data_IF_840439183941
#
_entry.id   IF_840439183941
#
_cell.length_a   1.000
_cell.length_b   1.000
_cell.length_c   1.000
_cell.angle_alpha   90.00
_cell.angle_beta   90.00
_cell.angle_gamma   90.00
#
_symmetry.space_group_name_H-M   'P 1'
#
loop_
_entity.id
_entity.type
_entity.pdbx_description
1 polymer ?
#
# COMPACT_ATOMS: atom_id res chain seq x y z
N UNK A 1 35.86 7.11 -27.02
CA UNK A 1 35.59 7.71 -25.20
C UNK A 1 33.69 7.78 -25.41
N UNK A 2 32.81 6.72 -25.10
CA UNK A 2 31.76 6.65 -25.09
C UNK A 2 31.02 7.66 -24.24
N UNK A 3 30.35 8.60 -24.80
CA UNK A 3 29.73 9.84 -23.90
C UNK A 3 28.84 9.78 -24.47
N UNK A 4 27.33 9.68 -23.20
CA UNK A 4 25.44 10.14 -23.46
C UNK A 4 25.64 11.20 -22.98
N UNK A 5 24.80 12.02 -23.14
CA UNK A 5 24.18 13.54 -22.75
C UNK A 5 22.94 13.29 -22.54
N UNK A 6 22.93 13.84 -21.17
CA UNK A 6 20.62 13.56 -21.20
C UNK A 6 20.71 14.70 -19.82
N UNK A 7 20.06 15.56 -20.62
CA UNK A 7 19.12 16.48 -20.11
C UNK A 7 18.21 16.19 -19.25
N UNK A 8 18.27 16.70 -17.88
CA UNK A 8 17.24 16.37 -16.85
C UNK A 8 16.10 17.66 -16.28
N UNK A 9 15.60 17.64 -15.69
CA UNK A 9 14.06 18.62 -14.88
C UNK A 9 14.72 18.03 -13.94
N UNK A 10 14.82 19.14 -12.92
CA UNK A 10 15.00 18.29 -11.76
C UNK A 10 13.82 18.30 -10.84
N UNK A 11 13.22 19.11 -10.78
CA UNK A 11 11.83 19.16 -10.26
C UNK A 11 11.03 17.66 -10.48
N UNK A 12 10.67 16.87 -11.77
CA UNK A 12 10.24 16.37 -12.63
C UNK A 12 11.06 14.68 -12.00
N UNK A 13 12.01 15.09 -12.65
CA UNK A 13 13.16 13.50 -12.31
C UNK A 13 13.02 13.30 -10.50
N UNK A 14 13.23 14.37 -9.50
CA UNK A 14 12.97 14.09 -8.13
C UNK A 14 11.75 13.76 -8.01
N UNK A 15 10.56 13.87 -8.57
CA UNK A 15 9.42 13.27 -8.43
C UNK A 15 9.39 11.65 -8.67
N UNK A 16 9.78 11.57 -9.63
CA UNK A 16 9.70 10.06 -10.30
C UNK A 16 10.91 9.33 -8.84
N UNK A 17 12.19 10.03 -8.89
CA UNK A 17 12.92 8.98 -7.94
C UNK A 17 11.99 8.75 -6.47
N UNK A 18 11.25 9.80 -6.20
CA UNK A 18 10.08 9.63 -4.62
C UNK A 18 9.37 8.61 -5.11
N UNK A 19 9.30 8.45 -6.27
CA UNK A 19 7.86 7.63 -6.34
C UNK A 19 8.59 5.57 -6.14
N UNK A 20 10.03 5.53 -6.67
CA UNK A 20 10.48 4.38 -6.60
C UNK A 20 11.16 4.16 -5.02
N UNK A 21 10.85 4.95 -4.36
CA UNK A 21 11.28 4.59 -2.83
C UNK A 21 11.22 3.33 -2.20
N UNK A 22 9.56 3.13 -2.25
CA UNK A 22 9.12 1.62 -1.95
C UNK A 22 8.88 1.00 -2.54
N UNK A 23 10.41 0.42 -3.47
CA UNK A 23 10.57 -0.38 -4.48
C UNK A 23 11.82 -1.11 -4.05
N UNK A 24 13.12 -0.44 -3.56
CA UNK A 24 14.65 -0.71 -3.39
C UNK A 24 14.85 -0.59 -1.79
N UNK A 25 15.17 -1.93 -1.60
CA UNK A 25 15.41 -1.95 -0.44
C UNK A 25 17.25 -1.38 -0.11
N UNK A 26 17.34 -1.15 1.17
CA UNK A 26 18.72 -0.99 1.31
C UNK A 26 19.30 -2.06 2.18
N UNK A 27 18.64 -2.98 2.38
CA UNK A 27 19.18 -4.39 2.30
C UNK A 27 18.39 -4.98 1.77
N UNK A 28 19.62 -5.76 0.85
CA UNK A 28 19.52 -6.37 -0.02
C UNK A 28 21.17 -7.58 -0.62
N UNK A 29 20.56 -8.83 -1.07
CA UNK A 29 21.97 -9.82 -1.10
C UNK A 29 22.61 -9.36 -2.46
N UNK A 30 21.52 -8.38 -3.50
CA UNK A 30 22.28 -7.90 -4.64
C UNK A 30 22.11 -6.63 -4.52
N UNK A 31 23.81 -6.13 -4.38
CA UNK A 31 24.15 -4.99 -4.39
C UNK A 31 23.14 -4.46 -5.50
N UNK A 32 23.48 -4.93 -6.79
CA UNK A 32 22.60 -4.15 -7.69
C UNK A 32 21.26 -3.31 -7.73
N UNK A 33 20.67 -4.41 -6.45
CA UNK A 33 19.09 -3.69 -6.57
C UNK A 33 19.07 -2.94 -5.71
N UNK A 34 20.39 -2.33 -5.52
CA UNK A 34 20.69 -0.92 -4.49
C UNK A 34 20.63 0.36 -5.49
N UNK A 35 20.35 0.16 -6.52
CA UNK A 35 20.70 0.35 -8.28
C UNK A 35 18.98 1.26 -8.34
N UNK A 36 18.51 2.20 -9.28
CA UNK A 36 17.70 2.48 -10.35
C UNK A 36 18.27 2.09 -11.79
N UNK A 37 17.54 1.30 -12.38
CA UNK A 37 17.63 0.98 -13.97
C UNK A 37 17.63 2.19 -14.24
N UNK A 38 18.15 2.59 -15.27
CA UNK A 38 17.74 4.02 -16.37
C UNK A 38 18.00 3.11 -17.49
N UNK A 39 16.39 3.16 -18.59
CA UNK A 39 16.59 2.98 -19.55
C UNK A 39 15.80 3.85 -20.15
N UNK A 40 16.04 4.01 -21.97
CA UNK A 40 15.67 4.39 -23.18
C UNK A 40 14.80 3.43 -24.05
N UNK A 41 13.16 4.17 -23.74
CA UNK A 41 12.55 3.50 -25.53
C UNK A 41 12.49 4.31 -25.92
N UNK A 42 12.82 3.73 -27.47
CA UNK A 42 13.45 4.58 -28.42
C UNK A 42 12.12 4.68 -29.04
N UNK A 43 10.65 4.23 -29.11
CA UNK A 43 9.86 4.04 -29.78
C UNK A 43 8.88 4.74 -28.98
N UNK A 44 8.67 5.27 -27.92
CA UNK A 44 8.11 6.33 -27.04
C UNK A 44 8.75 7.87 -26.83
N UNK A 45 10.23 7.56 -27.37
CA UNK A 45 10.97 8.68 -26.94
C UNK A 45 10.85 8.64 -25.12
N UNK A 46 10.89 7.99 -24.47
CA UNK A 46 10.70 8.37 -22.99
C UNK A 46 12.01 7.67 -22.35
N UNK A 47 12.39 8.27 -21.20
CA UNK A 47 13.30 7.22 -20.48
C UNK A 47 12.40 6.72 -19.32
N UNK A 48 12.59 5.64 -18.55
CA UNK A 48 12.41 4.98 -17.56
C UNK A 48 13.49 4.80 -16.43
N UNK A 49 12.88 4.57 -15.23
CA UNK A 49 13.53 4.67 -14.43
C UNK A 49 13.06 2.83 -13.38
N UNK A 50 13.20 2.53 -13.44
CA UNK A 50 13.27 1.09 -12.19
C UNK A 50 14.34 0.82 -11.18
N UNK A 51 13.03 0.73 -10.60
CA UNK A 51 13.60 -0.02 -8.50
C UNK A 51 13.04 -1.40 -8.65
N UNK A 52 13.82 -2.12 -7.94
CA UNK A 52 13.76 -3.80 -7.72
C UNK A 52 14.02 -4.35 -6.37
N UNK A 53 13.36 -5.38 -5.58
CA UNK A 53 13.56 -5.98 -4.60
C UNK A 53 13.77 -7.25 -4.73
N UNK A 54 13.76 -8.10 -5.93
CA UNK A 54 13.55 -9.19 -6.54
C UNK A 54 12.10 -9.77 -6.39
N UNK A 55 10.98 -8.94 -5.24
CA UNK A 55 10.01 -9.65 -5.38
C UNK A 55 9.10 -8.75 -5.80
N UNK A 56 9.13 -7.23 -6.14
CA UNK A 56 8.96 -6.34 -7.04
C UNK A 56 9.67 -5.67 -7.79
N UNK A 57 8.75 -5.05 -9.23
CA UNK A 57 9.92 -4.43 -10.30
C UNK A 57 8.42 -2.61 -10.24
N UNK A 58 9.05 -1.84 -10.14
CA UNK A 58 8.75 -0.90 -10.04
C UNK A 58 9.09 0.08 -11.25
N UNK A 59 8.65 0.29 -12.49
CA UNK A 59 8.75 0.76 -13.81
C UNK A 59 8.34 2.61 -13.48
N UNK A 60 9.00 3.61 -13.77
CA UNK A 60 8.47 4.72 -13.85
C UNK A 60 8.77 5.79 -15.06
N UNK A 61 7.85 6.27 -15.97
CA UNK A 61 7.81 6.91 -16.87
C UNK A 61 9.04 8.07 -16.24
N UNK A 62 9.44 8.68 -16.72
CA UNK A 62 10.64 10.17 -16.74
C UNK A 62 9.83 11.20 -17.43
N UNK A 63 8.13 11.08 -16.65
CA UNK A 63 7.96 12.39 -17.14
C UNK A 63 7.02 13.50 -15.98
N UNK A 64 6.89 14.68 -16.45
CA UNK A 64 6.62 15.97 -15.58
C UNK A 64 5.19 15.11 -15.17
N UNK A 65 4.46 15.56 -13.58
CA UNK A 65 3.07 15.82 -13.71
C UNK A 65 2.40 16.72 -13.56
N UNK A 66 0.97 16.92 -13.25
CA UNK A 66 0.18 17.65 -13.63
C UNK A 66 -0.24 18.20 -12.21
N UNK A 67 -0.89 19.48 -11.78
CA UNK A 67 -1.05 20.03 -10.62
C UNK A 67 -1.95 18.84 -9.26
N UNK A 68 -2.48 17.97 -9.86
CA UNK A 68 -3.35 17.10 -9.59
C UNK A 68 -2.28 15.62 -8.78
N UNK A 69 -0.78 15.90 -9.39
CA UNK A 69 -0.03 14.63 -9.16
C UNK A 69 -0.27 13.47 -10.68
N UNK A 70 -0.72 13.68 -11.75
CA UNK A 70 -1.15 12.70 -12.66
C UNK A 70 0.06 13.46 -13.79
N UNK A 71 0.84 12.04 -14.25
CA UNK A 71 1.83 11.86 -15.14
C UNK A 71 1.37 12.48 -16.25
N UNK A 72 2.12 13.54 -16.81
CA UNK A 72 2.06 13.84 -18.41
C UNK A 72 2.38 13.51 -19.00
N UNK A 73 2.29 13.70 -20.24
CA UNK A 73 3.18 13.64 -21.53
C UNK A 73 4.22 14.17 -21.85
N UNK A 74 4.96 15.19 -21.02
CA UNK A 74 5.82 15.51 -20.81
C UNK A 74 6.92 14.77 -20.70
N UNK A 75 8.37 14.77 -21.79
CA UNK A 75 9.10 14.39 -20.56
C UNK A 75 9.80 14.96 -19.43
N UNK A 76 10.77 14.67 -18.48
CA UNK A 76 11.34 15.02 -17.38
C UNK A 76 13.09 15.08 -17.70
N UNK A 77 13.52 14.26 -18.64
CA UNK A 77 14.40 13.54 -19.08
C UNK A 77 14.77 13.34 -21.03
N UNK A 78 15.32 14.01 -21.45
CA UNK A 78 16.07 14.08 -22.73
C UNK A 78 17.29 13.49 -22.97
N UNK A 79 17.43 13.09 -23.90
CA UNK A 79 18.78 12.52 -24.84
C UNK A 79 19.08 13.64 -25.79
N UNK A 80 20.45 14.40 -25.46
CA UNK A 80 20.68 15.39 -25.86
C UNK A 80 21.74 14.76 -26.77
N UNK A 81 22.71 13.75 -26.57
CA UNK A 81 23.77 13.07 -27.75
C UNK A 81 24.19 12.02 -26.68
N UNK A 82 24.20 11.20 -27.96
CA UNK A 82 24.71 9.74 -27.98
C UNK A 82 26.09 9.75 -28.94
N UNK A 83 26.71 8.52 -28.59
CA UNK A 83 27.65 7.82 -29.78
C UNK A 83 26.81 6.87 -30.81
N UNK A 84 27.00 7.77 -32.32
CA UNK A 84 26.14 6.65 -33.09
C UNK A 84 26.43 5.05 -33.13
N UNK A 85 27.50 5.32 -32.98
CA UNK A 85 28.35 3.66 -33.06
C UNK A 85 27.99 2.96 -31.90
N UNK A 86 27.71 3.46 -30.72
CA UNK A 86 27.38 2.99 -29.56
C UNK A 86 26.51 3.87 -29.10
N UNK A 87 25.13 3.72 -29.43
CA UNK A 87 23.87 3.77 -28.77
C UNK A 87 23.69 3.79 -26.93
N UNK A 88 23.01 4.68 -26.84
CA UNK A 88 22.49 4.46 -25.52
C UNK A 88 22.30 2.94 -24.99
N UNK A 89 23.37 2.58 -24.16
CA UNK A 89 22.72 1.33 -23.38
C UNK A 89 21.99 1.45 -21.68
N UNK A 90 21.00 0.25 -21.23
CA UNK A 90 20.62 0.49 -19.89
C UNK A 90 21.80 0.57 -18.86
N UNK A 91 21.47 1.73 -17.97
CA UNK A 91 22.51 1.63 -16.83
C UNK A 91 21.96 1.39 -15.38
N UNK A 92 22.70 1.17 -14.26
CA UNK A 92 22.58 1.12 -12.97
C UNK A 92 23.06 2.04 -12.40
N UNK A 93 22.26 3.29 -11.35
CA UNK A 93 22.60 4.54 -10.83
C UNK A 93 22.25 3.95 -9.41
N UNK A 94 23.24 4.28 -8.70
CA UNK A 94 22.94 4.39 -6.79
C UNK A 94 21.89 5.17 -6.64
N UNK A 95 21.46 4.41 -6.34
CA UNK A 95 19.60 5.20 -5.90
C UNK A 95 19.65 6.26 -4.79
N UNK A 96 20.59 6.09 -3.83
CA UNK A 96 20.73 7.19 -2.33
C UNK A 96 21.26 7.96 -3.00
N UNK A 97 22.43 7.90 -3.39
CA UNK A 97 23.45 9.31 -4.14
C UNK A 97 22.40 9.71 -5.25
N UNK A 98 21.86 8.96 -5.94
CA UNK A 98 21.05 9.93 -7.34
C UNK A 98 19.95 10.62 -6.49
N UNK A 99 18.90 10.37 -5.45
CA UNK A 99 18.04 10.68 -4.51
C UNK A 99 18.70 12.08 -3.88
N UNK A 100 19.57 12.13 -2.98
CA UNK A 100 20.08 13.07 -2.34
C UNK A 100 20.91 13.90 -2.81
N UNK A 101 21.21 13.52 -4.28
CA UNK A 101 21.94 14.85 -5.08
C UNK A 101 20.54 15.72 -5.64
N UNK A 102 20.09 14.64 -6.10
CA UNK A 102 18.63 15.36 -6.98
C UNK A 102 17.21 16.18 -5.62
N UNK A 103 17.78 15.95 -4.49
CA UNK A 103 17.20 16.65 -3.24
C UNK A 103 17.88 17.86 -2.93
N UNK A 104 19.11 18.03 -3.49
CA UNK A 104 19.13 19.61 -2.93
C UNK A 104 19.36 20.31 -4.06
N UNK A 105 19.64 19.65 -5.17
CA UNK A 105 19.55 20.57 -6.50
C UNK A 105 18.23 21.80 -6.37
N UNK A 106 18.19 22.97 -7.01
CA UNK A 106 17.04 24.25 -6.70
C UNK A 106 15.69 23.47 -7.72
N UNK A 107 14.45 23.12 -7.49
CA UNK A 107 13.46 22.61 -8.55
C UNK A 107 13.54 22.97 -9.86
N UNK A 108 13.67 24.29 -9.70
CA UNK A 108 13.33 25.00 -10.95
C UNK A 108 14.50 24.95 -12.25
N UNK A 109 15.45 24.48 -11.61
CA UNK A 109 16.56 24.37 -12.55
C UNK A 109 16.44 22.80 -13.92
N UNK A 110 17.33 22.60 -14.53
CA UNK A 110 17.60 21.66 -15.60
C UNK A 110 19.33 21.23 -15.14
N UNK A 111 19.33 19.71 -15.35
CA UNK A 111 21.03 19.37 -15.01
C UNK A 111 21.26 18.89 -16.01
N UNK A 112 22.61 18.80 -16.65
CA UNK A 112 23.09 17.99 -17.91
C UNK A 112 23.74 16.43 -17.10
N UNK A 113 23.39 15.15 -17.45
CA UNK A 113 24.06 14.03 -16.97
C UNK A 113 24.92 13.34 -17.64
N UNK A 114 25.73 13.33 -17.47
CA UNK A 114 27.05 13.00 -18.43
C UNK A 114 27.38 11.31 -18.48
N UNK A 115 27.04 10.33 -19.25
CA UNK A 115 27.72 9.16 -18.68
C UNK A 115 28.98 8.78 -19.62
N UNK A 116 30.29 8.35 -19.32
CA UNK A 116 31.41 8.27 -19.41
C UNK A 116 32.46 6.87 -19.12
N UNK A 117 32.61 6.62 -19.95
CA UNK A 117 33.86 5.77 -19.23
C UNK A 117 34.91 6.48 -18.90
N UNK A 118 36.02 6.40 -18.00
CA UNK A 118 36.77 7.40 -17.58
C UNK A 118 38.06 6.01 -16.70
N UNK A 119 39.54 5.42 -18.12
CA UNK A 119 39.43 4.47 -17.92
C UNK A 119 38.97 2.70 -17.89
N UNK A 120 39.12 1.96 -16.07
CA UNK A 120 38.05 1.10 -16.56
C UNK A 120 37.05 1.46 -15.54
N UNK A 121 36.64 2.75 -15.05
CA UNK A 121 35.46 3.38 -14.33
C UNK A 121 34.49 3.72 -15.41
N UNK A 122 33.51 3.24 -15.11
CA UNK A 122 32.06 4.27 -15.57
C UNK A 122 31.44 4.95 -14.77
N UNK A 123 31.64 6.44 -15.06
CA UNK A 123 31.37 7.93 -14.10
C UNK A 123 30.51 8.42 -14.69
N UNK A 124 29.09 9.01 -14.01
CA UNK A 124 28.07 9.48 -14.24
C UNK A 124 28.59 10.72 -13.69
N UNK A 125 28.92 12.06 -14.12
CA UNK A 125 29.14 13.15 -13.87
C UNK A 125 27.66 13.77 -13.90
N UNK A 126 26.97 14.42 -13.52
CA UNK A 126 25.59 15.74 -13.10
C UNK A 126 26.38 17.34 -12.74
N UNK A 127 26.46 17.84 -14.26
CA UNK A 127 26.15 19.23 -14.00
C UNK A 127 25.37 20.16 -13.93
N UNK A 128 25.52 20.79 -12.86
CA UNK A 128 24.61 21.78 -12.58
C UNK A 128 25.19 23.08 -12.65
N UNK A 129 24.95 24.07 -13.38
CA UNK A 129 25.47 25.18 -13.70
C UNK A 129 26.49 25.69 -12.85
N UNK A 130 26.84 25.72 -11.60
CA UNK A 130 27.45 25.92 -10.45
C UNK A 130 28.99 25.21 -10.15
N UNK A 131 28.40 23.94 -10.20
CA UNK A 131 29.20 22.29 -10.11
C UNK A 131 29.11 21.29 -10.58
N UNK A 132 29.26 20.60 -10.52
CA UNK A 132 29.44 19.13 -10.75
C UNK A 132 29.86 17.80 -9.88
N UNK A 133 29.59 16.65 -9.87
CA UNK A 133 29.32 15.58 -8.84
C UNK A 133 29.72 14.29 -9.43
N UNK A 134 30.61 13.70 -9.33
CA UNK A 134 30.60 12.26 -10.05
C UNK A 134 30.11 11.27 -8.97
N UNK A 135 29.67 10.11 -9.67
CA UNK A 135 29.34 9.30 -9.04
C UNK A 135 29.53 7.73 -9.79
N UNK A 136 29.76 6.67 -9.08
CA UNK A 136 29.65 5.73 -10.64
C UNK A 136 28.51 5.29 -11.07
N UNK A 137 28.35 4.60 -12.38
CA UNK A 137 27.38 3.27 -12.88
C UNK A 137 27.93 2.34 -13.26
N UNK A 138 26.36 1.13 -13.14
CA UNK A 138 26.82 0.18 -13.67
C UNK A 138 26.44 -0.26 -14.92
N UNK A 139 26.68 -1.66 -15.57
CA UNK A 139 26.05 -2.09 -16.84
C UNK A 139 24.83 -2.51 -16.30
N UNK A 140 23.84 -2.18 -17.13
CA UNK A 140 22.15 -3.25 -16.52
C UNK A 140 22.24 -4.75 -16.44
N UNK A 141 23.76 -5.20 -17.16
CA UNK A 141 23.40 -7.15 -17.62
C UNK A 141 23.29 -7.61 -16.72
N UNK A 142 23.32 -6.96 -15.30
CA UNK A 142 23.02 -8.11 -13.81
C UNK A 142 21.96 -7.46 -13.40
N UNK A 143 21.22 -6.77 -13.80
CA UNK A 143 19.89 -6.17 -13.01
C UNK A 143 18.90 -6.95 -13.79
N UNK A 144 18.09 -7.83 -13.10
CA UNK A 144 17.19 -8.44 -13.00
C UNK A 144 16.31 -7.97 -13.78
N UNK A 145 15.94 -8.62 -14.97
CA UNK A 145 14.47 -8.05 -15.15
C UNK A 145 12.63 -8.56 -14.88
N UNK A 146 12.04 -7.72 -15.04
CA UNK A 146 10.90 -8.37 -14.52
C UNK A 146 10.27 -9.56 -14.72
N UNK A 147 9.51 -10.52 -14.12
CA UNK A 147 8.90 -11.52 -14.94
C UNK A 147 7.65 -10.86 -15.73
N UNK A 148 7.72 -11.27 -16.98
CA UNK A 148 5.97 -11.11 -17.47
C UNK A 148 4.78 -11.85 -16.97
N UNK A 149 4.25 -10.78 -16.91
CA UNK A 149 2.77 -11.04 -16.50
C UNK A 149 1.72 -11.59 -17.95
N UNK A 150 1.40 -12.57 -17.32
CA UNK A 150 0.13 -13.15 -18.50
C UNK A 150 -0.59 -12.01 -18.78
N UNK A 151 -0.82 -11.76 -20.21
CA UNK A 151 -2.27 -10.73 -20.46
C UNK A 151 -3.42 -11.58 -21.01
N UNK A 152 -4.18 -11.05 -21.62
CA UNK A 152 -5.17 -11.97 -22.10
C UNK A 152 -4.86 -11.55 -23.82
N UNK A 153 -3.84 -11.03 -23.96
CA UNK A 153 -3.78 -10.91 -25.16
C UNK A 153 -2.41 -11.55 -25.89
N UNK A 154 -1.68 -11.59 -24.82
CA UNK A 154 -0.42 -12.82 -24.86
C UNK A 154 -0.78 -14.00 -23.94
N UNK A 155 -1.56 -15.16 -23.75
CA UNK A 155 -2.02 -16.28 -23.15
C UNK A 155 -0.23 -16.84 -23.60
N UNK A 156 0.09 -17.31 -22.33
CA UNK A 156 0.90 -18.75 -21.93
C UNK A 156 0.01 -20.05 -22.39
N UNK A 157 0.89 -21.06 -23.32
CA UNK A 157 0.26 -22.40 -22.84
C UNK A 157 0.27 -22.46 -21.47
N UNK A 158 -0.89 -23.13 -20.79
CA UNK A 158 -0.81 -23.77 -20.07
C UNK A 158 -1.31 -22.87 -18.82
N UNK A 159 -1.41 -21.45 -18.76
CA UNK A 159 -1.80 -20.79 -17.91
C UNK A 159 -3.15 -20.57 -17.71
N UNK A 160 -4.14 -21.51 -16.81
CA UNK A 160 -5.26 -20.96 -16.96
C UNK A 160 -5.38 -19.32 -16.22
N UNK A 161 -6.39 -18.72 -16.65
CA UNK A 161 -7.23 -17.16 -15.81
C UNK A 161 -6.51 -16.06 -15.69
N UNK A 162 -6.39 -15.05 -16.43
CA UNK A 162 -5.86 -13.86 -16.60
C UNK A 162 -7.28 -12.99 -15.68
N UNK A 163 -7.51 -12.15 -14.78
CA UNK A 163 -7.99 -10.99 -14.29
C UNK A 163 -7.31 -9.74 -14.68
N UNK A 164 -7.96 -9.18 -15.57
CA UNK A 164 -7.87 -7.85 -15.98
C UNK A 164 -9.09 -6.96 -15.88
N UNK A 165 -8.85 -5.98 -15.25
CA UNK A 165 -9.95 -4.85 -14.90
C UNK A 165 -9.62 -3.45 -14.69
N UNK A 166 -10.29 -2.34 -14.69
CA UNK A 166 -9.74 -0.85 -14.66
C UNK A 166 -11.41 -0.55 -13.83
N UNK A 167 -10.53 0.51 -12.53
CA UNK A 167 -11.14 1.24 -11.38
C UNK A 167 -10.61 2.58 -11.62
N UNK A 168 -11.27 3.16 -10.78
CA UNK A 168 -11.14 4.51 -10.34
C UNK A 168 -10.00 4.45 -8.59
N UNK A 169 -8.48 4.76 -9.35
CA UNK A 169 -7.53 4.46 -8.26
C UNK A 169 -7.77 4.81 -7.18
N UNK A 170 -8.47 6.25 -6.42
CA UNK A 170 -9.10 6.41 -5.47
C UNK A 170 -9.67 5.21 -5.06
N UNK A 171 -10.39 4.65 -5.32
CA UNK A 171 -11.66 3.53 -4.97
C UNK A 171 -11.06 2.48 -4.35
N UNK A 172 -9.92 2.08 -5.19
CA UNK A 172 -9.27 0.98 -4.93
C UNK A 172 -8.41 1.13 -3.92
N UNK A 173 -7.39 2.20 -3.68
CA UNK A 173 -6.17 2.28 -3.39
C UNK A 173 -6.27 3.05 -1.93
N UNK A 174 -7.11 3.37 -2.12
CA UNK A 174 -7.49 3.69 -0.04
C UNK A 174 -7.49 2.71 0.29
N UNK A 175 -8.62 2.08 0.10
CA UNK A 175 -8.81 0.58 0.91
C UNK A 175 -7.75 -0.19 1.08
N UNK A 176 -7.20 -0.52 0.09
CA UNK A 176 -5.68 -1.48 -0.10
C UNK A 176 -4.89 -0.73 1.08
N UNK A 177 -4.60 0.50 1.21
CA UNK A 177 -3.95 1.13 2.11
C UNK A 177 -4.57 0.95 3.28
N UNK A 178 -5.47 1.44 3.45
CA UNK A 178 -6.07 1.04 4.93
C UNK A 178 -5.71 0.21 5.36
N UNK A 179 -6.27 -1.17 4.79
CA UNK A 179 -6.23 -2.38 5.02
C UNK A 179 -5.08 -3.36 5.61
N UNK A 180 -3.89 -2.39 5.36
CA UNK A 180 -2.45 -2.79 5.82
C UNK A 180 -2.07 -3.14 6.72
N UNK A 181 -2.56 -2.38 7.90
CA UNK A 181 -2.87 -2.00 9.42
C UNK A 181 -3.79 -3.33 9.74
N UNK A 182 -4.45 -4.11 9.20
CA UNK A 182 -5.27 -5.31 9.51
C UNK A 182 -4.07 -6.82 8.96
N UNK A 183 -3.26 -6.57 8.42
CA UNK A 183 -2.15 -7.74 8.17
C UNK A 183 -1.50 -8.17 8.39
N UNK A 184 -1.48 -9.45 8.87
CA UNK A 184 -0.33 -10.22 9.74
C UNK A 184 1.02 -9.90 9.48
N UNK A 185 2.07 -9.90 10.35
CA UNK A 185 3.49 -9.24 10.55
C UNK A 185 4.28 -10.53 10.68
N UNK A 186 3.84 -11.76 10.57
CA UNK A 186 4.49 -13.28 11.53
C UNK A 186 4.39 -13.95 9.80
N UNK A 187 5.56 -14.65 9.70
CA UNK A 187 5.70 -15.32 8.71
C UNK A 187 4.85 -17.12 8.72
N UNK A 188 4.69 -17.15 9.92
CA UNK A 188 3.92 -18.77 9.95
C UNK A 188 2.58 -18.26 9.59
N UNK A 189 2.04 -17.64 8.97
CA UNK A 189 0.57 -18.20 8.18
C UNK A 189 0.84 -16.67 6.84
N UNK A 190 1.74 -17.07 5.95
CA UNK A 190 1.70 -15.76 4.82
C UNK A 190 0.77 -15.72 3.71
N UNK A 191 0.13 -16.21 4.13
CA UNK A 191 -1.36 -15.58 2.99
C UNK A 191 -2.03 -14.93 3.99
N UNK A 192 -1.64 -14.75 5.23
CA UNK A 192 -2.21 -13.77 6.45
C UNK A 192 -1.47 -12.33 6.30
N UNK A 193 -0.34 -12.50 5.73
CA UNK A 193 0.51 -11.42 5.28
C UNK A 193 -0.01 -10.83 4.07
N UNK A 194 -0.88 -10.87 3.22
CA UNK A 194 -1.29 -10.21 2.29
C UNK A 194 -2.63 -9.21 2.52
N UNK A 195 -3.30 -8.54 1.78
CA UNK A 195 -4.18 -7.69 1.00
C UNK A 195 -5.00 -8.93 0.21
N UNK A 196 -6.31 -9.38 0.55
CA UNK A 196 -6.83 -9.85 -0.03
C UNK A 196 -8.02 -9.16 -1.59
N UNK A 197 -7.75 -9.17 -2.59
CA UNK A 197 -8.86 -8.50 -3.91
C UNK A 197 -9.69 -9.74 -3.89
N UNK A 198 -10.64 -9.95 -3.99
CA UNK A 198 -11.57 -10.95 -4.45
C UNK A 198 -12.85 -10.12 -5.25
N UNK A 199 -11.87 -10.01 -6.60
CA UNK A 199 -12.67 -9.50 -8.11
C UNK A 199 -13.37 -10.61 -8.19
N UNK A 200 -14.86 -10.15 -8.44
CA UNK A 200 -16.18 -10.39 -9.38
C UNK A 200 -16.66 -9.43 -10.30
N UNK A 201 -17.62 -10.02 -10.98
CA UNK A 201 -18.11 -9.14 -12.39
C UNK A 201 -18.18 -7.85 -11.71
N UNK A 202 -19.26 -7.86 -10.99
CA UNK A 202 -19.86 -6.54 -10.45
C UNK A 202 -19.01 -5.44 -9.52
N UNK A 203 -18.57 -6.29 -8.64
CA UNK A 203 -17.52 -5.90 -7.45
C UNK A 203 -15.80 -6.07 -6.97
N UNK A 204 -15.16 -5.23 -6.40
CA UNK A 204 -13.84 -5.98 -5.82
C UNK A 204 -14.17 -5.83 -4.18
N UNK A 205 -14.07 -6.76 -3.42
CA UNK A 205 -13.88 -7.05 -2.35
C UNK A 205 -12.28 -6.69 -1.63
N UNK A 206 -12.38 -5.90 -0.90
CA UNK A 206 -11.02 -6.09 -0.11
C UNK A 206 -10.90 -6.61 1.36
N UNK A 207 -10.21 -7.13 1.51
CA UNK A 207 -9.80 -7.95 2.46
C UNK A 207 -8.71 -8.21 3.29
N UNK A 208 -8.39 -7.55 4.58
CA UNK A 208 -7.01 -8.51 5.50
C UNK A 208 -7.53 -8.22 6.98
N UNK A 209 -6.78 -9.38 7.11
CA UNK A 209 -7.01 -9.53 8.54
C UNK A 209 -5.59 -10.71 9.04
N UNK A 210 -5.00 -10.07 10.98
CA UNK A 210 -4.19 -11.16 11.47
C UNK A 210 -4.31 -12.03 12.45
N UNK A 211 -6.23 -11.94 12.55
CA UNK A 211 -6.90 -13.24 13.21
C UNK A 211 -7.24 -12.31 14.33
N UNK A 212 -6.95 -11.06 14.90
CA UNK A 212 -7.16 -10.30 16.13
C UNK A 212 -8.02 -8.98 15.51
N UNK A 213 -8.05 -8.89 14.21
CA UNK A 213 -8.75 -7.81 13.86
C UNK A 213 -8.87 -7.67 12.56
N UNK A 214 -9.84 -7.36 11.60
CA UNK A 214 -10.21 -7.55 10.73
C UNK A 214 -10.60 -6.12 9.89
N UNK A 215 -10.64 -6.02 7.95
CA UNK A 215 -10.92 -4.96 7.49
C UNK A 215 -11.88 -5.48 6.28
N UNK A 216 -12.68 -5.13 5.91
CA UNK A 216 -13.34 -5.32 5.01
C UNK A 216 -14.24 -4.46 4.28
N UNK A 217 -13.73 -3.95 3.04
CA UNK A 217 -14.85 -3.13 2.32
C UNK A 217 -15.18 -4.18 0.73
N UNK A 218 -16.21 -3.58 0.27
CA UNK A 218 -16.91 -3.82 -0.86
C UNK A 218 -16.84 -2.26 -1.88
N UNK A 219 -16.48 -2.66 -3.07
CA UNK A 219 -16.09 -1.75 -3.91
C UNK A 219 -16.94 -2.34 -5.55
N UNK A 220 -18.34 -1.69 -5.24
CA UNK A 220 -19.05 -1.57 -6.22
C UNK A 220 -18.39 -1.04 -7.67
N UNK A 221 -18.31 -2.05 -8.39
CA UNK A 221 -17.55 -1.81 -9.93
C UNK A 221 -18.47 -2.50 -11.39
N UNK A 222 -19.67 -1.59 -11.39
CA UNK A 222 -20.32 -2.75 -12.35
C UNK A 222 -20.01 -2.21 -14.15
N UNK A 223 -19.42 -2.98 -14.57
CA UNK A 223 -19.38 -3.18 -16.14
C UNK A 223 -17.64 -2.82 -15.85
N UNK A 224 -16.73 -2.44 -14.99
CA UNK A 224 -15.58 -2.45 -15.63
C UNK A 224 -14.26 -3.83 -15.91
N UNK A 225 -15.26 -4.90 -15.04
CA UNK A 225 -14.73 -6.03 -15.02
C UNK A 225 -14.68 -6.66 -16.25
N UNK A 226 -13.59 -6.99 -17.31
CA UNK A 226 -13.52 -7.25 -18.56
C UNK A 226 -13.64 -8.99 -19.29
N UNK A 227 -12.33 -9.53 -17.90
CA UNK A 227 -12.06 -10.96 -17.85
C UNK A 227 -11.95 -11.36 -16.76
N UNK A 228 -12.81 -11.80 -15.98
CA UNK A 228 -12.38 -12.65 -14.82
C UNK A 228 -12.77 -14.23 -14.92
N UNK A 229 -11.87 -14.72 -14.34
CA UNK A 229 -11.67 -15.94 -14.73
C UNK A 229 -11.01 -16.84 -14.16
N UNK A 230 -10.32 -16.92 -12.23
CA UNK A 230 -9.77 -17.65 -11.85
C UNK A 230 -10.42 -19.08 -11.15
N UNK A 231 -11.49 -18.79 -10.71
CA UNK A 231 -12.40 -19.74 -10.17
C UNK A 231 -13.70 -20.41 -11.59
N UNK A 232 -14.47 -21.19 -11.08
CA UNK A 232 -15.42 -21.60 -11.63
C UNK A 232 -16.94 -20.38 -11.99
N UNK A 233 -16.65 -20.23 -11.12
CA UNK A 233 -17.62 -18.86 -10.79
C UNK A 233 -16.94 -17.38 -11.37
N UNK A 234 -16.01 -17.89 -11.85
CA UNK A 234 -15.73 -16.52 -13.20
C UNK A 234 -15.21 -15.25 -11.76
N UNK A 235 -15.04 -15.67 -10.06
CA UNK A 235 -14.40 -14.79 -9.50
C UNK A 235 -12.63 -15.12 -9.75
N UNK A 236 -12.42 -13.87 -8.81
CA UNK A 236 -10.41 -14.38 -8.97
C UNK A 236 -10.46 -13.78 -7.15
N UNK A 237 -9.62 -14.00 -6.58
CA UNK A 237 -8.99 -14.38 -5.58
C UNK A 237 -6.78 -13.19 -5.74
N UNK A 238 -6.75 -12.25 -5.59
CA UNK A 238 -5.22 -11.55 -5.68
C UNK A 238 -4.81 -11.18 -4.74
N UNK A 239 -3.68 -11.95 -4.17
CA UNK A 239 -3.12 -11.47 -2.73
C UNK A 239 -1.90 -10.71 -3.42
N UNK A 240 -1.98 -9.33 -2.62
CA UNK A 240 -1.36 -7.91 -2.54
C UNK A 240 -0.16 -8.29 -1.37
N UNK A 241 1.14 -8.92 -1.50
CA UNK A 241 1.84 -8.84 -0.29
C UNK A 241 2.19 -7.68 0.19
N UNK A 242 1.87 -7.90 1.92
CA UNK A 242 2.41 -6.47 2.46
C UNK A 242 3.56 -5.44 2.15
N UNK A 243 4.55 -6.31 1.37
CA UNK A 243 6.13 -5.64 1.18
C UNK A 243 5.88 -4.87 -0.26
N UNK A 244 4.49 -4.70 -0.77
CA UNK A 244 4.26 -3.98 -2.01
C UNK A 244 3.93 -2.82 -1.46
N UNK A 245 3.30 -2.80 -0.06
CA UNK A 245 2.30 -1.05 0.07
C UNK A 245 3.25 -0.07 0.58
N UNK A 246 4.39 -0.28 0.25
CA UNK A 246 5.11 1.22 0.33
C UNK A 246 5.62 1.45 -0.98
N UNK A 247 5.79 0.02 -1.92
CA UNK A 247 5.90 1.11 -3.45
C UNK A 247 4.44 1.11 -4.09
N UNK A 248 3.36 0.57 -3.91
CA UNK A 248 1.69 1.07 -4.28
C UNK A 248 1.56 2.24 -3.65
N UNK A 249 2.14 3.07 -2.86
CA UNK A 249 1.42 3.96 -1.76
C UNK A 249 2.72 5.54 -2.37
N UNK A 250 4.13 5.17 -2.76
CA UNK A 250 5.03 5.77 -3.09
C UNK A 250 4.32 6.30 -4.90
N UNK A 251 3.87 5.11 -5.33
CA UNK A 251 3.45 5.36 -7.37
C UNK A 251 2.42 5.57 -7.76
N UNK A 252 1.48 5.19 -6.87
CA UNK A 252 -0.16 5.60 -7.04
C UNK A 252 -0.28 6.75 -6.29
N UNK A 253 -1.23 7.43 -7.61
CA UNK A 253 -2.09 8.26 -6.89
C UNK A 253 -3.66 8.01 -7.08
N UNK A 254 -4.37 8.76 -5.70
CA UNK A 254 -5.31 8.63 -5.73
C UNK A 254 -6.72 9.40 -7.07
N UNK A 255 -6.18 10.05 -8.29
CA UNK A 255 -6.77 10.65 -9.72
C UNK A 255 -6.43 9.35 -10.39
N UNK A 256 -7.58 9.47 -11.27
CA UNK A 256 -8.08 8.83 -12.95
C UNK A 256 -7.98 7.20 -12.62
N UNK A 257 -7.29 6.41 -13.36
CA UNK A 257 -7.58 5.13 -13.43
C UNK A 257 -6.08 4.29 -13.09
N UNK A 258 -6.59 2.97 -12.74
CA UNK A 258 -5.65 2.17 -12.02
C UNK A 258 -6.16 1.37 -12.88
N UNK A 259 -5.53 0.43 -13.80
CA UNK A 259 -5.67 -1.02 -14.56
C UNK A 259 -5.09 -2.05 -13.57
N UNK A 260 -6.00 -2.92 -13.18
CA UNK A 260 -4.80 -4.01 -12.30
C UNK A 260 -4.99 -5.48 -13.60
N UNK A 261 -3.96 -5.99 -13.80
CA UNK A 261 -3.82 -7.49 -14.30
C UNK A 261 -3.49 -8.37 -13.29
N UNK A 262 -4.00 -9.57 -13.07
CA UNK A 262 -2.82 -10.52 -12.76
C UNK A 262 -2.92 -12.28 -13.20
N UNK A 263 -2.14 -12.73 -12.93
CA UNK A 263 -2.36 -14.21 -13.48
C UNK A 263 -2.29 -14.80 -12.06
N UNK A 264 -2.01 -16.26 -12.09
CA UNK A 264 -2.18 -16.99 -11.12
C UNK A 264 -0.88 -16.64 -9.84
N UNK A 265 0.45 -15.99 -10.74
CA UNK A 265 1.69 -15.70 -9.72
C UNK A 265 2.10 -14.32 -9.31
N UNK A 266 1.35 -13.69 -10.49
CA UNK A 266 1.42 -12.36 -10.40
C UNK A 266 0.37 -10.88 -10.38
N UNK A 267 0.62 -9.70 -10.19
CA UNK A 267 -0.22 -8.63 -9.98
C UNK A 267 0.55 -7.91 -10.59
N UNK A 268 0.16 -7.04 -11.73
CA UNK A 268 0.29 -5.81 -12.13
C UNK A 268 -0.40 -4.54 -12.11
N UNK A 269 0.01 -3.42 -11.64
CA UNK A 269 -1.02 -2.51 -11.33
C UNK A 269 -0.33 -1.26 -12.54
N UNK A 270 -1.27 -0.87 -13.22
CA UNK A 270 -0.73 0.77 -13.98
C UNK A 270 -1.90 1.82 -13.89
N UNK A 271 -0.88 2.68 -13.73
CA UNK A 271 -1.44 4.10 -14.00
C UNK A 271 -0.88 5.12 -14.41
N UNK A 272 -0.87 5.92 -15.22
CA UNK A 272 0.07 7.10 -15.90
C UNK A 272 1.04 6.38 -16.17
N UNK A 273 2.28 6.57 -16.38
CA UNK A 273 3.71 6.26 -16.28
C UNK A 273 4.26 5.52 -15.80
N UNK A 274 3.37 4.69 -14.57
CA UNK A 274 4.00 3.79 -13.74
C UNK A 274 3.25 2.37 -13.72
N UNK A 275 4.23 1.25 -13.87
CA UNK A 275 3.86 0.05 -13.77
C UNK A 275 4.33 -0.79 -12.52
N UNK A 276 3.87 -1.26 -11.47
CA UNK A 276 4.21 -1.71 -10.80
C UNK A 276 3.71 -3.47 -10.68
N UNK A 277 4.92 -4.11 -10.82
CA UNK A 277 5.15 -5.77 -11.19
C UNK A 277 5.62 -6.52 -10.12
N UNK A 278 4.67 -7.35 -9.33
CA UNK A 278 4.62 -8.01 -8.08
C UNK A 278 4.42 -9.22 -7.91
N UNK A 279 5.47 -10.25 -7.21
CA UNK A 279 4.76 -11.36 -7.06
C UNK A 279 3.56 -12.04 -5.87
N UNK A 280 2.28 -12.52 -6.27
CA UNK A 280 1.38 -12.52 -5.38
C UNK A 280 2.15 -13.41 -4.37
N UNK A 281 1.08 -13.49 -2.94
CA UNK A 281 1.05 -15.01 -2.16
C UNK A 281 0.52 -16.12 -2.57
N UNK A 282 1.13 -16.93 -2.47
CA UNK A 282 0.44 -18.34 -2.68
C UNK A 282 -0.41 -18.96 -1.68
N UNK A 283 -1.56 -19.55 -2.12
CA UNK A 283 -2.68 -20.18 -1.15
C UNK A 283 -3.99 -19.30 -1.02
N UNK A 284 -4.61 -19.94 -0.21
CA UNK A 284 -6.04 -19.51 0.23
C UNK A 284 -6.13 -19.00 0.86
N UNK A 285 -6.87 -17.54 0.86
CA UNK A 285 -7.52 -17.10 1.74
C UNK A 285 -8.29 -17.31 2.89
N UNK A 286 -8.32 -17.35 3.85
CA UNK A 286 -9.45 -17.56 4.55
C UNK A 286 -10.99 -16.74 4.33
N UNK A 287 -11.70 -17.56 4.62
CA UNK A 287 -13.61 -16.67 4.17
C UNK A 287 -13.71 -15.88 5.38
N UNK A 288 -12.78 -14.37 5.16
CA UNK A 288 -13.35 -13.51 6.22
C UNK A 288 -15.15 -13.56 7.17
N UNK A 289 -15.69 -13.51 6.24
CA UNK A 289 -17.39 -13.94 6.34
C UNK A 289 -17.89 -14.24 7.22
N UNK A 290 -17.28 -15.81 7.79
CA UNK A 290 -17.34 -16.44 8.51
C UNK A 290 -17.37 -16.29 9.99
N UNK A 291 -15.92 -15.35 9.97
CA UNK A 291 -16.17 -14.98 11.18
C UNK A 291 -16.55 -13.27 11.47
N UNK A 292 -17.44 -12.97 10.80
CA UNK A 292 -18.26 -11.05 11.18
C UNK A 292 -19.72 -11.93 11.72
N UNK A 293 -19.63 -11.76 12.59
CA UNK A 293 -21.09 -11.97 12.97
C UNK A 293 -21.67 -11.35 12.57
N UNK A 294 -23.49 -12.14 12.28
CA UNK A 294 -24.88 -11.46 11.67
C UNK A 294 -25.62 -10.91 12.62
N UNK A 295 -25.90 -11.63 13.71
CA UNK A 295 -26.79 -10.95 14.79
C UNK A 295 -25.58 -10.25 15.73
N UNK A 296 -26.20 -9.03 15.65
CA UNK A 296 -25.31 -8.29 16.86
C UNK A 296 -26.70 -7.42 17.59
N UNK A 297 -27.39 -8.27 18.87
CA UNK A 297 -28.43 -7.29 19.20
C UNK A 297 -27.79 -6.12 19.89
N UNK A 298 -27.10 -5.46 20.18
CA UNK A 298 -26.48 -4.10 20.77
C UNK A 298 -25.82 -3.72 19.62
N UNK A 299 -26.16 -2.42 19.33
CA UNK A 299 -26.04 -1.25 19.02
C UNK A 299 -26.04 -0.03 19.20
N UNK A 300 -24.67 0.83 19.64
CA UNK A 300 -24.45 2.00 20.22
C UNK A 300 -23.64 3.11 19.09
N UNK A 301 -24.55 3.60 19.09
CA UNK A 301 -23.49 5.14 18.94
C UNK A 301 -22.91 6.12 19.34
N UNK A 302 -21.83 6.64 19.08
CA UNK A 302 -20.68 7.34 20.00
C UNK A 302 -19.98 8.13 18.41
N UNK A 303 -19.34 9.06 19.55
CA UNK A 303 -18.40 10.15 18.38
C UNK A 303 -16.95 9.23 18.73
N UNK A 304 -16.78 8.92 17.41
CA UNK A 304 -15.24 8.36 16.68
C UNK A 304 -14.03 8.84 17.59
N UNK A 305 -13.88 10.43 17.30
CA UNK A 305 -12.65 11.25 18.38
C UNK A 305 -12.59 10.73 19.81
N UNK A 306 -14.00 11.17 20.39
CA UNK A 306 -14.20 11.02 21.77
C UNK A 306 -13.32 9.55 22.44
N UNK A 307 -14.06 8.82 21.42
CA UNK A 307 -13.73 7.18 21.86
C UNK A 307 -12.22 7.26 21.72
N UNK A 308 -11.80 7.30 20.36
CA UNK A 308 -10.00 7.46 20.55
C UNK A 308 -9.47 8.26 21.66
N UNK A 309 -9.76 9.34 21.93
CA UNK A 309 -8.82 10.09 22.95
C UNK A 309 -9.17 9.69 24.08
N UNK A 310 -10.51 8.91 24.44
CA UNK A 310 -10.21 8.39 25.72
C UNK A 310 -9.65 6.65 25.79
N UNK A 311 -9.64 5.99 24.55
CA UNK A 311 -8.75 5.08 24.27
C UNK A 311 -7.25 4.81 24.66
N UNK A 312 -6.65 6.19 24.12
CA UNK A 312 -5.01 7.13 24.01
C UNK A 312 -4.92 7.78 25.32
N UNK A 313 -5.73 8.04 26.07
CA UNK A 313 -5.65 8.26 27.60
C UNK A 313 -5.53 6.84 28.82
N UNK A 314 -6.33 6.39 27.98
CA UNK A 314 -6.50 4.59 29.33
C UNK A 314 -4.79 3.95 28.74
N UNK A 315 -4.66 3.83 27.30
CA UNK A 315 -3.53 3.12 27.02
C UNK A 315 -2.27 3.84 27.75
N UNK A 316 -2.13 5.04 28.13
CA UNK A 316 -0.85 5.06 29.40
C UNK A 316 -0.60 4.89 30.46
N UNK A 317 -2.21 3.98 31.06
CA UNK A 317 -2.34 3.11 32.34
C UNK A 317 -2.18 2.03 31.89
N UNK A 318 -2.54 1.11 30.95
CA UNK A 318 -2.25 -0.09 30.24
C UNK A 318 -0.96 -0.98 30.04
N UNK A 319 -0.76 -2.14 30.30
CA UNK A 319 0.58 -2.94 30.38
C UNK A 319 1.34 -2.83 28.67
N UNK A 320 1.95 -2.46 28.30
CA UNK A 320 3.07 -2.03 27.56
C UNK A 320 2.62 -2.80 26.45
N UNK A 321 2.82 -4.61 26.97
CA UNK A 321 3.07 -5.57 26.10
C UNK A 321 1.64 -6.26 24.87
N UNK A 322 0.75 -6.20 26.42
CA UNK A 322 -0.73 -6.27 26.19
C UNK A 322 -1.28 -5.46 25.38
N UNK A 323 -1.41 -4.12 25.87
CA UNK A 323 -2.20 -3.20 25.73
C UNK A 323 -3.39 -3.63 26.07
N UNK A 324 -4.02 -3.90 27.07
CA UNK A 324 -5.47 -4.65 27.89
C UNK A 324 -6.10 -3.14 28.60
N UNK A 325 -7.18 -3.46 27.98
CA UNK A 325 -8.37 -2.94 28.62
C UNK A 325 -9.59 -3.59 28.65
N UNK A 326 -10.23 -3.27 29.40
CA UNK A 326 -11.83 -3.59 29.86
C UNK A 326 -12.61 -2.30 29.14
N UNK A 327 -13.57 -2.84 28.60
CA UNK A 327 -14.70 -2.14 28.58
C UNK A 327 -16.12 -2.50 29.65
N UNK A 328 -16.95 -1.70 30.03
CA UNK A 328 -17.85 -2.15 31.08
C UNK A 328 -19.26 -1.29 30.49
N UNK A 329 -20.35 -1.84 30.94
CA UNK A 329 -21.52 -0.90 30.67
C UNK A 329 -22.17 -0.64 32.05
N UNK A 330 -22.46 0.67 32.22
CA UNK A 330 -23.51 0.74 33.21
C UNK A 330 -25.04 1.16 32.66
N UNK A 331 -25.20 0.34 31.82
CA UNK A 331 -26.68 0.64 31.11
C UNK A 331 -27.12 2.09 30.44
N UNK A 332 -26.19 3.36 30.48
CA UNK A 332 -26.17 4.46 29.97
C UNK A 332 -25.10 4.99 29.37
N UNK A 333 -23.90 4.07 29.91
CA UNK A 333 -22.67 4.47 29.00
C UNK A 333 -21.36 3.48 29.32
N UNK A 334 -20.28 3.85 28.78
CA UNK A 334 -19.03 2.94 28.64
C UNK A 334 -17.84 3.58 30.02
N UNK A 335 -17.89 2.49 30.52
CA UNK A 335 -16.52 2.62 31.51
C UNK A 335 -15.51 2.00 30.90
N UNK A 336 -14.29 2.75 30.70
CA UNK A 336 -12.91 1.93 29.57
C UNK A 336 -11.97 2.20 31.30
N UNK A 337 -11.32 0.66 31.30
CA UNK A 337 -10.75 0.75 32.62
C UNK A 337 -9.22 -0.02 31.89
N UNK A 338 -8.23 -0.18 32.60
CA UNK A 338 -7.02 -0.47 32.01
C UNK A 338 -5.79 -0.41 33.38
N UNK A 339 -5.23 -1.70 33.90
CA UNK A 339 -3.73 -1.14 35.16
C UNK A 339 -2.98 -1.73 34.70
N UNK A 340 -1.73 -1.63 35.13
CA UNK A 340 -0.30 -1.93 34.69
C UNK A 340 -0.11 -1.76 37.06
N UNK A 341 0.10 -2.84 36.96
CA UNK A 341 0.27 -3.43 38.36
C UNK A 341 1.84 -3.65 38.62
N UNK A 342 2.52 -3.78 37.57
CA UNK A 342 4.18 -3.62 38.03
C UNK A 342 4.48 -2.03 37.89
N UNK A 343 3.73 -1.31 37.39
CA UNK A 343 4.30 0.41 37.14
C UNK A 343 3.54 0.91 38.18
N UNK A 344 2.20 0.39 39.05
CA UNK A 344 1.29 0.79 39.99
C UNK A 344 0.38 1.73 39.58
N UNK A 345 0.15 1.93 37.81
CA UNK A 345 -0.95 2.69 37.12
C UNK A 345 -1.93 1.88 36.96
N UNK A 346 -2.96 2.95 36.87
CA UNK A 346 -4.19 2.52 37.00
C UNK A 346 -5.51 3.46 36.08
N UNK A 347 -5.82 3.41 34.97
CA UNK A 347 -7.06 4.75 34.78
C UNK A 347 -8.13 3.98 34.00
N UNK A 348 -9.19 4.62 34.74
CA UNK A 348 -10.42 4.88 34.68
C UNK A 348 -11.37 6.08 33.94
N UNK A 349 -11.80 5.59 32.48
CA UNK A 349 -12.63 7.27 31.81
C UNK A 349 -13.87 6.57 31.53
N UNK A 350 -14.89 7.53 31.63
CA UNK A 350 -15.88 7.45 31.15
C UNK A 350 -16.66 7.76 29.54
N UNK A 351 -17.53 6.84 29.10
CA UNK A 351 -17.26 7.57 27.65
C UNK A 351 -19.08 7.61 27.73
N UNK A 352 -19.21 8.91 27.05
CA UNK A 352 -21.00 9.39 26.51
C UNK A 352 -21.09 8.42 25.46
N UNK A 353 -22.54 7.79 25.16
CA UNK A 353 -23.30 7.38 24.29
C UNK A 353 -24.48 8.56 23.94
N UNK A 354 -24.34 8.28 22.51
CA UNK A 354 -25.38 9.51 21.70
C UNK A 354 -26.29 8.74 21.54
N UNK A 355 -26.30 7.68 20.88
CA UNK A 355 -27.83 7.15 20.87
C UNK A 355 -27.54 5.22 21.11
N UNK A 356 -28.15 4.70 21.31
CA UNK A 356 -28.45 3.25 21.18
C UNK A 356 -29.97 2.42 21.37
N UNK A 357 -30.17 1.54 20.29
CA UNK A 357 -31.16 1.42 20.25
C UNK A 357 -31.57 0.28 20.93
N UNK A 358 -30.68 -0.54 21.45
CA UNK A 358 -30.76 -1.08 22.31
C UNK A 358 -29.24 -1.30 23.24
N UNK A 359 -29.43 -0.82 24.45
CA UNK A 359 -28.51 -0.80 25.22
C UNK A 359 -27.54 -2.11 25.70
N UNK A 360 -26.37 -2.04 26.11
CA UNK A 360 -25.46 -3.45 26.53
C UNK A 360 -26.63 -3.14 28.22
N UNK A 361 -26.40 -4.78 28.31
CA UNK A 361 -26.92 -5.10 30.30
C UNK A 361 -25.80 -4.37 30.75
N UNK A 362 -26.50 -4.09 32.04
CA UNK A 362 -25.49 -3.30 33.19
C UNK A 362 -24.92 -4.25 33.70
N UNK A 363 -23.63 -4.41 33.55
CA UNK A 363 -22.58 -4.90 34.26
C UNK A 363 -22.39 -6.15 32.68
N UNK A 364 -22.68 -5.54 31.77
CA UNK A 364 -21.90 -6.55 30.70
C UNK A 364 -20.28 -5.87 30.63
N UNK A 365 -19.50 -6.85 30.31
CA UNK A 365 -17.76 -6.47 30.53
C UNK A 365 -16.77 -7.57 29.58
N UNK A 366 -16.27 -6.46 28.73
CA UNK A 366 -15.19 -7.10 27.39
C UNK A 366 -13.69 -6.37 27.48
N UNK A 367 -13.08 -7.89 26.83
CA UNK A 367 -11.93 -7.08 27.10
C UNK A 367 -11.20 -6.80 25.72
N UNK A 368 -10.65 -5.95 25.70
CA UNK A 368 -9.88 -5.38 24.51
C UNK A 368 -8.52 -4.90 24.30
N UNK A 369 -7.88 -5.26 23.26
CA UNK A 369 -6.31 -4.21 23.13
C UNK A 369 -6.70 -3.34 22.46
N UNK A 370 -5.94 -2.30 23.22
CA UNK A 370 -6.56 -1.16 22.87
C UNK A 370 -5.95 -0.23 21.40
N UNK A 371 -4.32 -1.02 21.36
CA UNK A 371 -3.63 -0.46 19.75
C UNK A 371 -4.84 -1.21 18.65
N UNK A 372 -5.33 -2.04 18.82
CA UNK A 372 -6.06 -2.78 17.55
C UNK A 372 -7.45 -1.89 17.18
N UNK A 373 -8.03 -1.50 18.40
CA UNK A 373 -9.24 -0.44 18.56
C UNK A 373 -8.94 0.89 18.35
N UNK A 374 -7.88 1.53 18.26
CA UNK A 374 -7.65 3.10 18.07
C UNK A 374 -7.12 2.76 16.46
N UNK A 375 -6.52 1.85 15.89
CA UNK A 375 -6.11 1.14 14.89
C UNK A 375 -7.17 1.12 13.92
N UNK A 376 -8.18 0.28 14.10
CA UNK A 376 -9.42 0.44 13.64
C UNK A 376 -10.22 1.92 13.28
N UNK A 377 -10.59 3.28 14.57
CA UNK A 377 -10.70 3.73 14.50
C UNK A 377 -10.17 4.71 13.65
N UNK A 378 -9.16 4.71 13.18
CA UNK A 378 -8.19 5.98 12.36
C UNK A 378 -8.82 5.30 10.39
N UNK A 379 -9.74 4.21 10.74
CA UNK A 379 -9.90 3.68 9.22
C UNK A 379 -11.72 4.06 9.16
N UNK A 380 -12.19 4.71 10.27
CA UNK A 380 -13.67 5.08 9.37
C UNK A 380 -13.25 6.57 9.01
N UNK A 381 -14.15 6.57 7.91
CA UNK A 381 -14.74 8.11 7.50
C UNK A 381 -15.32 9.37 8.22
N UNK A 382 -16.19 8.28 9.23
CA UNK A 382 -17.49 9.45 9.85
C UNK A 382 -17.05 9.85 11.47
N UNK A 383 -17.12 11.12 12.31
CA UNK A 383 -16.98 10.90 13.40
C UNK A 383 -18.10 10.21 14.27
N UNK A 384 -19.42 10.42 13.88
CA UNK A 384 -20.55 9.47 14.59
C UNK A 384 -20.48 7.68 13.49
N UNK A 385 -20.15 7.08 14.74
CA UNK A 385 -19.49 6.00 14.18
C UNK A 385 -20.76 4.69 15.35
N UNK A 386 -20.71 3.59 14.58
CA UNK A 386 -21.57 2.58 15.29
C UNK A 386 -20.91 1.36 15.87
N UNK A 387 -21.13 1.03 17.23
CA UNK A 387 -20.07 -0.51 17.89
C UNK A 387 -21.14 -0.92 17.42
N UNK A 388 -21.47 -2.69 17.38
CA UNK A 388 -21.82 -3.55 17.31
C UNK A 388 -21.44 -4.86 18.51
N UNK A 389 -22.15 -5.06 19.37
CA UNK A 389 -21.76 -6.30 20.15
C UNK A 389 -22.72 -7.59 20.62
N UNK A 390 -22.54 -8.38 20.50
CA UNK A 390 -23.37 -9.77 20.86
C UNK A 390 -23.10 -10.15 22.29
N UNK A 391 -22.09 -11.06 22.69
CA UNK A 391 -21.43 -11.50 24.08
C UNK A 391 -20.26 -11.00 24.21
N UNK A 392 -19.71 -11.48 25.41
CA UNK A 392 -18.21 -10.85 25.96
C UNK A 392 -17.12 -11.67 25.19
N UNK A 393 -17.42 -13.01 24.22
CA UNK A 393 -16.52 -13.77 23.59
C UNK A 393 -16.72 -13.52 22.67
N UNK A 394 -17.99 -12.68 21.69
CA UNK A 394 -17.81 -12.52 20.22
C UNK A 394 -16.81 -11.08 19.78
N UNK A 395 -16.79 -11.01 18.57
CA UNK A 395 -16.55 -9.92 18.06
C UNK A 395 -17.10 -8.62 18.04
N UNK A 396 -16.33 -7.55 18.41
CA UNK A 396 -17.16 -6.16 18.55
C UNK A 396 -16.75 -5.53 16.81
N UNK A 397 -17.84 -5.68 16.17
CA UNK A 397 -17.85 -4.33 14.81
C UNK A 397 -18.10 -2.97 14.92
N UNK A 398 -17.07 -2.58 14.04
CA UNK A 398 -17.35 -0.99 14.01
C UNK A 398 -17.89 -0.77 12.44
N UNK A 399 -18.49 0.74 12.52
CA UNK A 399 -19.24 0.98 11.51
C UNK A 399 -19.34 2.42 11.07
N UNK A 400 -19.15 3.00 9.90
CA UNK A 400 -19.82 4.12 10.05
C UNK A 400 -21.54 4.47 10.33
N UNK A 401 -21.83 5.51 10.61
CA UNK A 401 -23.35 5.63 10.70
C UNK A 401 -23.66 5.56 9.85
N UNK A 402 -23.80 6.43 9.19
CA UNK A 402 -24.29 6.41 7.34
C UNK A 402 -24.10 5.31 6.47
N UNK A 403 -25.73 4.54 6.36
CA UNK A 403 -25.41 3.96 5.63
C UNK A 403 -25.05 3.53 4.00
N UNK A 404 -24.84 4.93 4.02
CA UNK A 404 -24.26 5.38 2.24
C UNK A 404 -22.72 4.43 1.67
N UNK A 405 -22.26 4.85 3.32
CA UNK A 405 -20.76 3.75 3.35
C UNK A 405 -20.98 2.88 3.88
N UNK A 406 -21.66 1.59 3.97
CA UNK A 406 -21.95 0.45 4.37
C UNK A 406 -20.89 -0.69 3.36
N UNK A 407 -20.17 -0.22 2.22
CA UNK A 407 -19.17 -1.16 1.75
C UNK A 407 -17.82 -2.13 3.19
N UNK A 408 -17.94 -0.83 3.72
CA UNK A 408 -16.77 -1.06 4.93
C UNK A 408 -17.64 -1.29 6.26
N UNK A 409 -16.71 -2.84 6.89
CA UNK A 409 -17.06 -3.41 7.92
C UNK A 409 -15.21 -3.66 8.56
N UNK A 410 -15.23 -3.23 9.33
CA UNK A 410 -14.22 -3.19 10.77
C UNK A 410 -14.39 -3.96 11.65
N UNK A 411 -13.84 -5.17 12.15
CA UNK A 411 -13.84 -6.24 13.50
C UNK A 411 -12.48 -6.11 14.14
N UNK A 412 -12.97 -6.21 15.64
CA UNK A 412 -11.87 -6.55 16.48
C UNK A 412 -12.48 -7.63 16.95
N UNK A 413 -11.18 -8.75 17.40
CA UNK A 413 -11.26 -10.08 18.10
C UNK A 413 -11.57 -9.60 19.81
N UNK A 414 -12.45 -9.59 20.97
CA UNK A 414 -12.16 -9.60 22.48
C UNK A 414 -10.77 -10.06 22.92
N UNK A 415 -10.63 -10.01 23.98
CA UNK A 415 -9.74 -10.46 25.06
C UNK A 415 -10.62 -10.69 26.01
N UNK A 416 -9.84 -12.27 26.07
CA UNK A 416 -10.21 -13.26 27.62
C UNK A 416 -10.20 -11.87 29.24
N UNK A 417 -11.24 -11.59 29.58
CA UNK A 417 -11.27 -10.91 30.90
C UNK A 417 -11.36 -12.04 32.05
N UNK A 418 -9.66 -12.20 32.68
CA UNK A 418 -9.78 -13.12 34.36
C UNK A 418 -10.65 -12.62 35.42
#
# INVERSE_FOLDING_TARGET
>A
MIQTEITIDVAGFRQVLGQLKGAISPKTPLPILQCVKLSFDRQAEVFRLTGSNSELWLTCDCTTTDADGNATAQPCVHLLKEDPKQPFADVCLPYQSLRDVFALLPAARRCTMLLKQKGDQNVCTIDYQDGALDMPFFAAVEYPDAPAVVTPEAPREGTDAVCRFQIGAADLLGPVIQSRACVAADELRPVMGAVCLQCSIDNVVVAASDGHKLYKQVIECPGYMKHVGFAADGSAKLLVPRGAMAAIMGAFGGAGTLTVTADTRRIMLQQGGATLNMAQIEGNYPNVDTVIPKDNPYKVQLSRESLKMALRRISLSSDGVTNFATMKSDGQSFIVEASNDADARQGSERITVQQSDAFLPQGFKIGMKLSNVIELLDMLDEDSICLFFSDPSHPILLRNESQKLQGKTLLVMPMLVN
#
